data_IF_963329674411
#
_entry.id   IF_963329674411
#
_cell.length_a   1.000
_cell.length_b   1.000
_cell.length_c   1.000
_cell.angle_alpha   90.00
_cell.angle_beta   90.00
_cell.angle_gamma   90.00
#
_symmetry.space_group_name_H-M   'P 1'
#
loop_
_entity.id
_entity.type
_entity.pdbx_description
1 polymer ?
#
# COMPACT_ATOMS: atom_id res chain seq x y z
N UNK A 1 20.64 19.58 -2.25
CA UNK A 1 20.00 18.34 -2.54
C UNK A 1 20.40 18.09 -4.14
N UNK A 2 20.48 17.08 -4.77
CA UNK A 2 20.97 17.65 -6.24
C UNK A 2 19.82 18.11 -6.92
N UNK A 3 20.07 18.67 -7.99
CA UNK A 3 18.54 19.39 -8.88
C UNK A 3 18.15 18.52 -9.84
N UNK A 4 18.98 16.92 -10.22
CA UNK A 4 18.35 15.99 -10.56
C UNK A 4 17.40 15.60 -10.24
N UNK A 5 17.72 14.98 -8.66
CA UNK A 5 16.80 14.55 -7.38
C UNK A 5 15.46 15.64 -7.55
N UNK A 6 15.51 16.77 -7.51
CA UNK A 6 14.56 17.81 -7.07
C UNK A 6 13.52 17.50 -8.27
N UNK A 7 14.36 17.42 -9.35
CA UNK A 7 13.15 17.36 -10.88
C UNK A 7 12.24 16.29 -10.89
N UNK A 8 13.02 14.83 -10.23
CA UNK A 8 12.56 13.86 -10.31
C UNK A 8 11.46 13.57 -9.54
N UNK A 9 11.84 13.85 -8.48
CA UNK A 9 10.41 13.98 -6.74
C UNK A 9 9.75 14.55 -7.51
N UNK A 10 9.78 16.20 -8.29
CA UNK A 10 8.31 17.07 -8.61
C UNK A 10 7.73 16.15 -9.70
N UNK A 11 8.17 15.98 -10.47
CA UNK A 11 7.62 14.62 -11.56
C UNK A 11 6.74 13.52 -10.65
N UNK A 12 7.68 12.85 -10.04
CA UNK A 12 6.93 12.25 -9.32
C UNK A 12 5.66 12.50 -8.23
N UNK A 13 5.71 13.49 -7.75
CA UNK A 13 4.71 13.87 -6.99
C UNK A 13 3.40 14.37 -8.18
N UNK A 14 3.33 15.09 -9.18
CA UNK A 14 2.76 15.55 -10.37
C UNK A 14 1.99 14.23 -10.99
N UNK A 15 2.81 13.13 -11.17
CA UNK A 15 2.51 11.67 -11.36
C UNK A 15 1.34 11.15 -10.32
N UNK A 16 2.05 11.53 -9.48
CA UNK A 16 1.25 10.37 -8.11
C UNK A 16 0.29 10.83 -6.82
N UNK A 17 0.39 12.29 -7.13
CA UNK A 17 -0.39 12.58 -5.90
C UNK A 17 -1.92 12.46 -5.65
N UNK A 18 -2.59 12.80 -6.77
CA UNK A 18 -3.95 12.02 -7.12
C UNK A 18 -4.11 10.41 -6.93
N UNK A 19 -3.09 9.18 -6.95
CA UNK A 19 -3.33 8.31 -6.65
C UNK A 19 -2.93 7.87 -5.24
N UNK A 20 -2.30 8.64 -4.83
CA UNK A 20 -1.68 8.56 -3.16
C UNK A 20 -2.74 9.23 -2.31
N UNK A 21 -3.61 10.04 -2.78
CA UNK A 21 -4.33 11.26 -1.85
C UNK A 21 -5.68 10.51 -1.95
N UNK A 22 -6.03 9.66 -2.97
CA UNK A 22 -7.35 8.16 -3.04
C UNK A 22 -6.65 7.35 -2.31
N UNK A 23 -5.92 6.91 -2.23
CA UNK A 23 -5.73 5.56 -1.35
C UNK A 23 -5.64 6.18 -0.10
N UNK A 24 -4.86 7.25 0.12
CA UNK A 24 -5.19 7.66 2.06
C UNK A 24 -6.28 8.12 2.32
N UNK A 25 -7.04 8.66 1.23
CA UNK A 25 -8.81 9.24 1.70
C UNK A 25 -9.34 7.73 1.86
N UNK A 26 -9.31 6.49 1.37
CA UNK A 26 -9.73 5.07 1.77
C UNK A 26 -9.24 4.71 3.57
N UNK A 27 -8.24 5.27 3.65
CA UNK A 27 -7.58 4.66 4.86
C UNK A 27 -7.88 5.89 6.47
N UNK A 28 -8.69 6.72 5.91
CA UNK A 28 -8.83 7.56 6.87
C UNK A 28 -10.42 8.57 6.62
N UNK A 29 -11.19 8.44 7.48
CA UNK A 29 -11.85 9.45 7.40
C UNK A 29 -11.76 10.69 7.22
N UNK A 30 -10.97 11.37 7.69
CA UNK A 30 -10.58 12.87 7.77
C UNK A 30 -10.25 13.05 6.89
N UNK A 31 -10.14 14.16 5.99
CA UNK A 31 -9.80 14.12 4.90
C UNK A 31 -8.23 14.89 5.26
N UNK A 32 -8.04 15.80 6.21
CA UNK A 32 -6.88 16.36 6.59
C UNK A 32 -5.53 15.08 6.68
N UNK A 33 -6.02 14.29 7.69
CA UNK A 33 -4.72 13.11 7.69
C UNK A 33 -4.76 12.28 6.29
N UNK A 34 -5.69 12.31 6.04
CA UNK A 34 -5.37 11.64 4.47
C UNK A 34 -4.25 12.49 3.66
N UNK A 35 -4.43 13.75 3.89
CA UNK A 35 -3.30 15.46 2.96
C UNK A 35 -2.07 14.89 3.84
N UNK A 36 -2.30 14.94 5.35
CA UNK A 36 -0.62 14.74 6.00
C UNK A 36 0.20 13.48 5.84
N UNK A 37 -1.06 12.57 5.71
CA UNK A 37 -0.33 11.12 5.22
C UNK A 37 0.65 10.90 3.32
N UNK A 38 0.14 11.81 2.60
CA UNK A 38 0.63 11.87 1.83
C UNK A 38 2.01 13.13 1.35
N UNK A 39 1.60 14.12 2.18
CA UNK A 39 2.93 14.94 1.96
C UNK A 39 3.71 14.31 3.15
N UNK A 40 3.54 13.79 4.57
CA UNK A 40 4.72 13.17 5.07
C UNK A 40 5.12 12.08 4.32
N UNK A 41 4.59 11.65 3.07
CA UNK A 41 5.31 10.19 2.27
C UNK A 41 6.21 11.10 1.25
N UNK A 42 5.99 12.73 0.93
CA UNK A 42 7.02 13.17 -0.30
C UNK A 42 8.09 13.90 0.75
N UNK A 43 7.70 13.89 2.11
CA UNK A 43 8.94 14.77 3.30
C UNK A 43 9.78 13.68 2.99
N UNK A 44 9.42 12.43 3.71
CA UNK A 44 10.44 11.36 3.70
C UNK A 44 11.11 10.90 1.84
N UNK A 45 10.11 11.39 1.04
CA UNK A 45 11.11 11.18 -0.14
C UNK A 45 11.99 12.26 -0.54
N UNK A 46 11.94 13.52 0.04
CA UNK A 46 12.98 14.68 -0.20
C UNK A 46 13.99 14.39 1.01
N UNK A 47 13.76 13.45 1.99
CA UNK A 47 15.00 13.18 3.13
C UNK A 47 15.67 12.38 1.98
N UNK A 48 15.12 11.12 1.37
CA UNK A 48 16.12 9.89 1.06
C UNK A 48 15.57 10.10 -0.47
N UNK A 49 16.15 10.54 -1.47
CA UNK A 49 15.87 11.00 -2.31
C UNK A 49 16.77 9.83 -2.99
N UNK A 50 17.96 9.81 -2.63
CA UNK A 50 18.99 8.50 -3.30
C UNK A 50 17.95 7.46 -3.42
N UNK A 51 17.37 7.03 -2.10
CA UNK A 51 16.64 5.44 -2.30
C UNK A 51 15.28 5.79 -3.00
N UNK A 52 14.96 6.65 -3.15
CA UNK A 52 13.52 7.02 -4.11
C UNK A 52 14.49 6.74 -5.42
N UNK A 53 15.07 7.40 -5.78
CA UNK A 53 15.37 7.54 -7.21
C UNK A 53 16.35 6.58 -7.92
N UNK A 54 16.68 6.10 -7.09
CA UNK A 54 17.73 5.05 -7.25
C UNK A 54 17.18 3.39 -7.67
N UNK A 55 15.89 3.42 -7.27
CA UNK A 55 14.96 2.33 -6.92
C UNK A 55 14.46 1.88 -8.42
N UNK A 56 14.13 0.77 -8.66
CA UNK A 56 14.16 0.15 -9.76
C UNK A 56 12.51 0.61 -10.07
N UNK A 57 12.18 0.61 -9.10
CA UNK A 57 10.51 1.04 -9.04
C UNK A 57 9.99 2.28 -7.97
N UNK A 58 10.12 3.49 -8.66
CA UNK A 58 10.02 4.81 -7.63
C UNK A 58 8.80 4.97 -7.28
N UNK A 59 7.74 4.96 -8.03
CA UNK A 59 6.02 4.54 -7.85
C UNK A 59 5.92 3.84 -6.63
N UNK A 60 6.48 2.69 -6.63
CA UNK A 60 6.14 1.30 -5.82
C UNK A 60 6.96 1.65 -4.56
N UNK A 61 7.92 2.46 -4.78
CA UNK A 61 8.78 3.24 -3.64
C UNK A 61 7.59 3.73 -2.33
N UNK A 62 6.89 4.84 -3.65
CA UNK A 62 6.42 6.03 -3.02
C UNK A 62 4.92 5.32 -2.32
N UNK A 63 4.50 4.50 -2.71
CA UNK A 63 3.17 3.62 -2.40
C UNK A 63 3.55 2.65 -1.23
N UNK A 64 4.67 2.17 -1.20
CA UNK A 64 5.01 1.42 0.30
C UNK A 64 5.50 2.28 1.40
N UNK A 65 6.10 3.50 0.91
CA UNK A 65 6.03 4.12 1.90
C UNK A 65 4.99 4.91 2.67
N UNK A 66 3.92 5.35 1.69
CA UNK A 66 2.37 5.63 1.84
C UNK A 66 2.22 5.23 3.11
N UNK A 67 2.13 3.53 2.58
CA UNK A 67 1.29 2.12 3.54
C UNK A 67 1.73 2.47 4.80
N UNK A 68 3.21 2.40 5.00
CA UNK A 68 3.85 2.71 6.37
C UNK A 68 3.93 3.89 6.77
N UNK A 69 3.75 5.01 6.24
CA UNK A 69 3.34 6.57 6.88
C UNK A 69 1.54 5.93 7.43
N UNK A 70 1.07 6.03 7.07
CA UNK A 70 -0.49 5.44 7.22
C UNK A 70 -0.52 4.40 8.55
N UNK A 71 -0.08 3.66 8.20
CA UNK A 71 0.40 2.13 9.61
C UNK A 71 0.57 3.26 10.47
N UNK A 72 1.82 4.07 10.83
CA UNK A 72 2.41 4.80 12.18
C UNK A 72 1.52 5.75 12.38
N UNK A 73 1.03 6.41 11.56
CA UNK A 73 -0.37 7.81 12.21
C UNK A 73 -1.24 6.89 12.60
N UNK A 74 -1.90 5.84 12.07
CA UNK A 74 -2.86 4.80 12.84
C UNK A 74 -2.33 4.04 14.18
N UNK A 75 -1.48 4.17 14.31
CA UNK A 75 -0.53 3.13 15.60
C UNK A 75 -1.02 4.64 16.59
N UNK A 76 -0.19 5.45 15.92
CA UNK A 76 0.18 6.85 17.45
C UNK A 76 -0.98 6.90 17.75
N UNK A 77 -2.32 7.38 16.86
CA UNK A 77 -3.55 7.69 16.86
C UNK A 77 -4.15 6.62 18.39
N UNK A 78 -4.17 5.55 18.08
CA UNK A 78 -4.36 4.26 18.71
C UNK A 78 -3.86 4.11 20.16
N UNK A 79 -2.68 4.27 20.05
CA UNK A 79 -1.71 5.12 21.63
C UNK A 79 -1.45 5.76 21.80
N UNK A 80 -2.22 7.29 21.86
CA UNK A 80 -2.65 8.27 22.15
C UNK A 80 -4.02 8.22 22.47
N UNK A 81 -5.25 7.44 22.02
CA UNK A 81 -6.37 6.99 22.71
C UNK A 81 -6.02 5.82 23.44
N UNK A 82 -5.36 5.35 23.64
CA UNK A 82 -5.25 4.12 24.90
C UNK A 82 -4.40 5.00 26.47
N UNK A 83 -3.97 6.19 25.65
CA UNK A 83 -3.30 6.82 27.02
C UNK A 83 -4.22 7.86 27.47
N UNK A 84 -5.33 8.27 26.44
CA UNK A 84 -6.64 8.84 27.24
C UNK A 84 -7.36 8.68 27.91
N UNK A 85 -7.61 7.38 26.95
CA UNK A 85 -8.52 6.21 27.69
C UNK A 85 -8.39 5.92 28.86
N UNK A 86 -6.97 5.51 29.55
CA UNK A 86 -6.46 5.00 30.92
C UNK A 86 -6.93 6.03 31.80
N UNK A 87 -6.79 7.27 31.02
CA UNK A 87 -7.02 8.65 32.21
C UNK A 87 -8.70 9.22 32.16
N UNK A 88 -9.38 8.87 31.55
CA UNK A 88 -11.24 8.72 30.96
C UNK A 88 -11.62 7.73 30.89
N UNK A 89 -12.30 6.85 31.77
CA UNK A 89 -12.42 5.43 32.00
C UNK A 89 -13.66 5.93 30.88
N UNK A 90 -13.70 5.12 29.46
CA UNK A 90 -14.32 5.54 28.54
C UNK A 90 -14.06 3.93 27.63
N UNK A 91 -14.74 2.85 27.75
CA UNK A 91 -15.27 2.10 26.44
C UNK A 91 -15.73 2.23 25.18
N UNK A 92 -14.81 2.20 24.57
CA UNK A 92 -15.30 2.51 23.17
C UNK A 92 -14.52 0.93 22.53
N UNK A 93 -15.46 0.61 21.52
CA UNK A 93 -15.04 -0.18 21.26
C UNK A 93 -13.84 -0.36 19.35
N UNK A 94 -12.80 -1.24 19.16
CA UNK A 94 -12.16 -1.39 18.22
C UNK A 94 -12.68 -1.38 16.80
N UNK A 95 -12.86 -0.46 15.97
CA UNK A 95 -13.85 -1.17 14.60
C UNK A 95 -12.61 -1.78 13.38
N UNK A 96 -12.56 -2.30 13.14
CA UNK A 96 -11.50 -3.14 12.35
C UNK A 96 -12.06 -2.39 11.48
N UNK A 97 -11.07 -1.88 10.37
CA UNK A 97 -11.36 -1.61 8.94
C UNK A 97 -11.57 -2.50 7.22
N UNK A 98 -12.74 -2.37 6.76
CA UNK A 98 -12.54 -3.26 5.52
C UNK A 98 -11.78 -2.92 4.16
N UNK A 99 -11.09 -1.77 4.37
CA UNK A 99 -11.08 -1.28 3.44
C UNK A 99 -10.22 -1.35 2.66
N UNK A 100 -9.15 -1.92 3.05
CA UNK A 100 -7.72 -2.48 1.67
C UNK A 100 -8.15 -2.67 0.30
N UNK A 101 -9.55 -3.38 0.65
CA UNK A 101 -10.33 -4.57 -0.92
C UNK A 101 -10.16 -2.92 -2.30
N UNK A 102 -11.00 -1.97 -1.76
CA UNK A 102 -11.41 -1.02 -2.72
C UNK A 102 -10.65 -0.30 -3.27
N UNK A 103 -9.44 0.30 -1.97
CA UNK A 103 -8.24 1.35 -2.60
C UNK A 103 -7.61 0.66 -3.91
N UNK A 104 -6.94 -1.07 -3.71
CA UNK A 104 -5.96 -1.66 -4.54
C UNK A 104 -6.47 -1.73 -5.97
N UNK A 105 -8.12 -1.87 -5.85
CA UNK A 105 -8.82 -2.38 -7.42
C UNK A 105 -8.75 -1.17 -8.17
N UNK A 106 -8.78 0.58 -7.44
CA UNK A 106 -8.47 1.94 -7.89
C UNK A 106 -6.87 1.91 -8.57
N UNK A 107 -6.38 1.59 -7.59
CA UNK A 107 -4.77 1.68 -7.91
C UNK A 107 -4.05 1.17 -8.81
N UNK A 108 -5.11 -0.46 -9.12
CA UNK A 108 -4.17 -1.34 -10.44
C UNK A 108 -5.44 -1.62 -11.24
N UNK A 109 -6.31 -0.74 -11.54
CA UNK A 109 -7.33 -0.76 -12.58
C UNK A 109 -6.86 -1.71 -13.37
N UNK A 110 -5.60 -1.38 -14.39
CA UNK A 110 -5.25 -2.09 -15.42
C UNK A 110 -4.82 -3.51 -15.37
N UNK A 111 -4.57 -4.03 -14.16
CA UNK A 111 -4.22 -5.29 -13.35
C UNK A 111 -5.08 -5.79 -13.32
N UNK A 112 -6.43 -5.80 -12.84
CA UNK A 112 -7.13 -5.66 -11.51
C UNK A 112 -8.54 -6.77 -12.08
N UNK A 113 -8.55 -7.24 -12.91
CA UNK A 113 -8.86 -8.24 -13.65
C UNK A 113 -8.29 -9.65 -13.59
N UNK A 114 -6.88 -9.30 -14.00
CA UNK A 114 -5.73 -10.38 -13.83
C UNK A 114 -6.03 -11.51 -13.08
N UNK A 115 -5.89 -12.33 -13.38
CA UNK A 115 -5.94 -14.31 -12.15
C UNK A 115 -4.54 -14.13 -11.31
N UNK A 116 -3.75 -13.57 -11.62
CA UNK A 116 -2.50 -12.96 -10.67
C UNK A 116 -2.63 -12.37 -9.64
N UNK A 117 -3.42 -11.08 -10.13
CA UNK A 117 -3.68 -10.05 -9.13
C UNK A 117 -4.79 -10.93 -7.77
N UNK A 118 -5.68 -11.23 -8.63
CA UNK A 118 -6.76 -11.74 -7.92
C UNK A 118 -6.06 -12.47 -6.65
N UNK A 119 -5.68 -13.81 -7.28
CA UNK A 119 -4.42 -14.58 -6.62
C UNK A 119 -3.93 -14.20 -4.86
N UNK A 120 -2.74 -12.69 -5.70
CA UNK A 120 -1.88 -12.31 -4.70
C UNK A 120 -2.78 -11.27 -3.72
N UNK A 121 -4.37 -10.89 -4.47
CA UNK A 121 -4.49 -10.19 -3.43
C UNK A 121 -5.60 -10.93 -2.45
N UNK A 122 -6.00 -12.04 -2.64
CA UNK A 122 -6.66 -13.23 -1.78
C UNK A 122 -5.47 -13.04 -0.65
N UNK A 123 -4.37 -13.75 -0.94
CA UNK A 123 -2.64 -13.39 -0.05
C UNK A 123 -2.59 -12.38 0.29
N UNK A 124 -2.53 -11.86 0.16
CA UNK A 124 -2.04 -10.19 0.69
C UNK A 124 -3.16 -9.22 1.71
N UNK A 125 -4.32 -9.53 1.34
CA UNK A 125 -5.66 -8.64 1.85
C UNK A 125 -6.14 -9.52 2.52
N UNK A 126 -6.70 -10.67 2.02
CA UNK A 126 -8.10 -11.34 2.91
C UNK A 126 -6.69 -12.61 3.58
N UNK A 127 -5.48 -12.57 3.64
CA UNK A 127 -4.71 -12.94 4.89
C UNK A 127 -4.83 -14.58 4.54
N UNK A 128 -5.35 -14.81 3.19
CA UNK A 128 -5.40 -16.48 3.75
C UNK A 128 -3.81 -16.97 3.55
N UNK A 129 -3.47 -18.39 3.84
CA UNK A 129 -2.67 -18.68 4.20
C UNK A 129 -2.80 -19.90 2.84
N UNK A 130 -1.33 -20.48 2.42
CA UNK A 130 -1.19 -20.97 1.41
C UNK A 130 -1.59 -22.44 1.41
N UNK A 131 -1.85 -22.82 2.39
CA UNK A 131 -3.18 -24.01 2.85
C UNK A 131 -4.48 -23.84 2.25
N UNK A 132 -4.69 -23.21 3.15
CA UNK A 132 -6.58 -22.36 2.68
C UNK A 132 -6.23 -22.18 1.16
N UNK A 133 -5.83 -21.71 0.26
CA UNK A 133 -5.49 -21.48 -1.01
C UNK A 133 -5.77 -22.90 -1.70
N UNK A 134 -4.84 -23.51 -1.63
CA UNK A 134 -4.69 -25.02 -2.18
C UNK A 134 -5.75 -25.80 -1.40
N UNK A 135 -6.28 -25.98 -0.70
CA UNK A 135 -7.55 -26.66 -0.67
C UNK A 135 -8.76 -25.91 -1.11
N UNK A 136 -9.03 -24.56 -0.98
CA UNK A 136 -10.08 -23.95 -2.20
C UNK A 136 -9.61 -24.28 -3.31
N UNK A 137 -9.46 -24.56 -3.68
CA UNK A 137 -8.32 -24.69 -5.44
C UNK A 137 -8.05 -26.35 -5.50
N UNK A 138 -8.39 -27.23 -4.40
CA UNK A 138 -8.09 -28.90 -4.80
C UNK A 138 -6.75 -28.93 -5.45
N UNK A 139 -5.59 -28.24 -5.16
CA UNK A 139 -4.06 -28.37 -5.33
C UNK A 139 -2.83 -28.90 -4.52
N UNK A 140 -2.13 -29.21 -4.23
CA UNK A 140 -1.40 -29.05 -3.19
C UNK A 140 -0.58 -27.36 -2.32
N UNK A 141 -0.15 -27.50 -1.70
CA UNK A 141 0.48 -26.82 -0.99
C UNK A 141 1.40 -25.74 -1.59
N UNK A 142 2.27 -27.28 -2.25
CA UNK A 142 3.46 -26.86 -3.20
C UNK A 142 3.15 -26.52 -4.18
N UNK A 143 2.72 -26.92 -5.05
CA UNK A 143 1.29 -26.31 -6.24
C UNK A 143 1.11 -25.10 -6.22
N UNK A 144 0.12 -24.67 -4.83
CA UNK A 144 0.14 -23.28 -4.45
C UNK A 144 1.49 -22.53 -4.40
N UNK A 145 1.84 -22.32 -3.66
CA UNK A 145 4.10 -21.78 -3.65
C UNK A 145 4.06 -20.76 -4.93
N UNK A 146 4.06 -22.26 -5.66
CA UNK A 146 4.77 -22.22 -7.25
C UNK A 146 3.76 -21.53 -8.32
N UNK A 147 2.26 -21.24 -7.95
CA UNK A 147 1.31 -20.51 -8.38
C UNK A 147 1.56 -18.98 -7.75
N UNK A 148 1.65 -18.71 -6.79
CA UNK A 148 1.85 -17.69 -6.19
C UNK A 148 2.98 -17.24 -6.66
N UNK A 149 4.35 -17.98 -6.50
CA UNK A 149 5.55 -17.19 -7.19
C UNK A 149 4.90 -16.73 -8.72
N UNK A 150 4.99 -17.70 -9.60
CA UNK A 150 4.36 -17.03 -10.76
C UNK A 150 3.84 -15.62 -10.92
N UNK A 151 2.57 -16.06 -10.19
CA UNK A 151 2.03 -14.74 -10.45
C UNK A 151 2.63 -13.54 -10.26
N UNK A 152 3.58 -13.47 -8.98
CA UNK A 152 4.77 -12.35 -8.48
C UNK A 152 5.48 -12.20 -10.17
N UNK A 153 6.02 -13.03 -10.66
CA UNK A 153 6.74 -12.83 -11.69
C UNK A 153 6.33 -12.32 -12.75
N UNK A 154 5.06 -12.50 -13.31
CA UNK A 154 3.96 -12.48 -14.64
C UNK A 154 3.58 -10.91 -14.20
N UNK A 155 2.91 -10.69 -12.82
CA UNK A 155 2.31 -9.33 -12.62
C UNK A 155 3.69 -8.39 -12.62
N UNK A 156 4.64 -8.38 -11.92
CA UNK A 156 5.91 -7.34 -12.25
C UNK A 156 6.75 -7.50 -13.38
N UNK A 157 6.47 -7.90 -14.70
CA UNK A 157 6.51 -8.03 -15.69
C UNK A 157 5.31 -7.04 -16.62
N UNK A 158 4.54 -7.40 -16.51
CA UNK A 158 3.58 -6.40 -16.91
C UNK A 158 3.16 -4.98 -16.22
N UNK A 159 3.24 -4.79 -14.71
CA UNK A 159 3.78 -3.58 -14.44
C UNK A 159 4.94 -2.62 -14.91
N UNK A 160 5.85 -3.45 -14.92
CA UNK A 160 7.20 -2.77 -15.39
C UNK A 160 7.01 -2.35 -17.17
N UNK A 161 6.16 -3.26 -18.20
CA UNK A 161 5.70 -2.72 -19.46
C UNK A 161 4.67 -1.74 -19.55
N UNK A 162 4.15 -1.36 -18.35
CA UNK A 162 3.15 -0.37 -18.45
C UNK A 162 3.57 1.01 -17.84
N UNK A 163 4.42 1.33 -17.98
CA UNK A 163 5.99 2.26 -17.22
C UNK A 163 6.67 2.42 -18.23
N UNK A 164 6.50 2.29 -19.64
CA UNK A 164 7.25 2.58 -20.14
C UNK A 164 7.04 2.76 -21.83
#
# INVERSE_FOLDING_TARGET
MNPEYSERIEQLYLEMYNMLITYARCSFEEESLAEEAVQETFRIACQKPDKLCESINPKGWLVNTLKFTIRNMKRSRENARRILSSYLIVQEECVALPEDKLCLQVMYEDVSHLEEFKLLKEMAIDGRSHLEMANARGITVSACKKRVQRAKEKLKRKIKQNVT
#
